data_IF_222007014519
#
_entry.id   IF_222007014519
#
_cell.length_a   1.000
_cell.length_b   1.000
_cell.length_c   1.000
_cell.angle_alpha   90.00
_cell.angle_beta   90.00
_cell.angle_gamma   90.00
#
_symmetry.space_group_name_H-M   'P 1'
#
loop_
_entity.id
_entity.type
_entity.pdbx_description
1 polymer ?
#
# COMPACT_ATOMS: atom_id res chain seq x y z
N UNK A 1 -7.03 15.36 -5.35
CA UNK A 1 -7.54 15.94 -4.34
C UNK A 1 -9.05 14.38 -3.89
N UNK A 2 -9.04 14.34 -2.31
CA UNK A 2 -9.62 13.50 -1.66
C UNK A 2 -11.22 13.70 -1.85
N UNK A 3 -11.86 12.69 -2.39
CA UNK A 3 -13.26 12.87 -2.27
C UNK A 3 -14.19 11.37 -2.00
N UNK A 4 -15.37 11.55 -1.10
CA UNK A 4 -15.53 9.65 -1.05
C UNK A 4 -16.52 10.33 -1.51
N UNK A 5 -17.39 9.22 -2.34
CA UNK A 5 -18.94 8.74 -2.82
C UNK A 5 -19.86 9.25 -1.71
N UNK A 6 -21.00 9.92 -1.64
CA UNK A 6 -21.72 9.82 -0.54
C UNK A 6 -22.61 8.55 -0.86
N UNK A 7 -23.01 7.85 -1.85
CA UNK A 7 -24.45 7.16 -2.24
C UNK A 7 -23.64 5.52 -2.03
N UNK A 8 -22.06 5.33 -1.33
CA UNK A 8 -21.62 4.51 -0.77
C UNK A 8 -22.11 3.87 0.72
N UNK A 9 -22.21 3.42 1.27
CA UNK A 9 -22.50 2.42 2.46
C UNK A 9 -21.40 2.50 3.39
N UNK A 10 -20.74 3.36 3.60
CA UNK A 10 -19.51 3.75 4.40
C UNK A 10 -19.78 2.88 5.88
N UNK A 11 -19.05 2.27 6.62
CA UNK A 11 -18.76 1.59 7.30
C UNK A 11 -17.14 1.56 8.23
N UNK A 12 -17.61 1.80 9.36
CA UNK A 12 -15.82 2.04 9.95
C UNK A 12 -16.28 0.59 11.18
N UNK A 13 -17.80 0.31 11.69
CA UNK A 13 -17.53 -0.93 12.22
C UNK A 13 -18.72 -1.56 11.27
N UNK A 14 -18.40 -2.80 10.83
CA UNK A 14 -19.51 -3.93 10.40
C UNK A 14 -20.14 -4.39 11.04
N UNK A 15 -20.04 -4.78 12.43
CA UNK A 15 -20.82 -5.26 13.51
C UNK A 15 -22.29 -4.10 13.53
N UNK A 16 -22.03 -2.53 13.09
CA UNK A 16 -22.76 -1.86 13.43
C UNK A 16 -24.20 -1.79 12.32
N UNK A 17 -22.66 -1.45 10.77
CA UNK A 17 -23.48 -1.47 9.44
C UNK A 17 -23.63 -3.07 8.96
N UNK A 18 -25.07 -3.69 8.94
CA UNK A 18 -25.11 -4.74 8.48
C UNK A 18 -25.19 -5.15 6.90
N UNK A 19 -25.09 -4.02 6.03
CA UNK A 19 -25.89 -3.57 4.76
C UNK A 19 -24.42 -5.11 4.32
N UNK A 20 -24.84 -5.90 3.34
CA UNK A 20 -23.33 -6.48 2.55
C UNK A 20 -22.57 -5.37 2.18
N UNK A 21 -23.84 -4.74 1.08
CA UNK A 21 -22.57 -3.82 0.18
C UNK A 21 -22.21 -2.59 1.12
N UNK A 22 -21.65 -3.05 2.47
CA UNK A 22 -20.87 -2.03 3.25
C UNK A 22 -19.23 -2.20 3.08
N UNK A 23 -18.97 -0.68 2.51
CA UNK A 23 -17.64 -0.28 2.31
C UNK A 23 -16.81 -0.01 3.60
N UNK A 24 -15.53 -0.52 3.58
CA UNK A 24 -15.08 0.05 5.13
C UNK A 24 -14.14 0.95 4.48
N UNK A 25 -14.71 2.19 5.60
CA UNK A 25 -14.31 3.85 5.05
C UNK A 25 -12.53 3.73 5.29
N UNK A 26 -11.81 2.97 6.56
CA UNK A 26 -10.73 3.26 6.83
C UNK A 26 -9.87 2.55 5.41
N UNK A 27 -10.49 1.39 5.21
CA UNK A 27 -9.54 1.00 4.03
C UNK A 27 -9.69 1.74 3.02
N UNK A 28 -10.91 2.91 2.30
CA UNK A 28 -10.66 3.34 1.03
C UNK A 28 -9.80 4.90 1.62
N UNK A 29 -9.68 5.32 2.97
CA UNK A 29 -9.51 6.56 3.05
C UNK A 29 -7.92 6.36 3.10
N UNK A 30 -7.44 4.97 3.83
CA UNK A 30 -6.13 4.67 3.42
C UNK A 30 -5.50 4.66 2.03
N UNK A 31 -6.10 4.09 1.20
CA UNK A 31 -5.98 3.73 -0.21
C UNK A 31 -5.46 4.97 -0.45
N UNK A 32 -6.24 5.95 -0.55
CA UNK A 32 -6.70 7.61 -1.00
C UNK A 32 -5.17 8.44 -0.16
N UNK A 33 -5.12 8.47 0.59
CA UNK A 33 -3.74 9.00 1.18
C UNK A 33 -2.85 8.62 0.87
N UNK A 34 -2.77 7.23 0.53
CA UNK A 34 -1.54 6.68 -0.66
C UNK A 34 -1.33 7.49 -1.74
N UNK A 35 -2.50 7.66 -2.31
CA UNK A 35 -2.49 8.67 -3.54
C UNK A 35 -1.81 10.47 -3.47
N UNK A 36 -2.41 10.69 -2.42
CA UNK A 36 -1.96 12.20 -1.58
C UNK A 36 -0.76 12.16 -1.64
N UNK A 37 0.52 11.29 -1.01
CA UNK A 37 1.48 10.93 -0.59
C UNK A 37 2.12 10.69 -2.02
N UNK A 38 1.51 10.51 -3.12
CA UNK A 38 2.04 10.25 -4.50
C UNK A 38 2.05 8.25 -5.02
N UNK A 39 1.96 7.22 -4.12
CA UNK A 39 1.75 6.44 -4.65
C UNK A 39 1.05 5.93 -5.76
N UNK A 40 0.69 5.36 -6.93
CA UNK A 40 0.18 4.71 -7.65
C UNK A 40 -0.75 3.01 -6.61
N UNK A 41 -1.66 2.96 -8.08
CA UNK A 41 -1.89 1.71 -8.01
C UNK A 41 -1.32 0.48 -7.88
N UNK A 42 -1.12 -0.06 -7.17
CA UNK A 42 -0.70 -1.78 -7.05
C UNK A 42 -1.01 -3.10 -8.07
N UNK A 43 -0.62 -3.89 -8.12
CA UNK A 43 -0.85 -5.28 -9.12
C UNK A 43 -0.99 -6.13 -7.71
N UNK A 44 -0.26 -5.86 -6.80
CA UNK A 44 -0.91 -7.19 -5.21
C UNK A 44 -1.37 -7.01 -4.82
N UNK A 45 -2.33 -7.80 -4.73
CA UNK A 45 -4.02 -7.53 -4.30
C UNK A 45 -4.46 -7.75 -3.22
N UNK A 46 -2.51 -7.94 -2.08
CA UNK A 46 -2.88 -8.18 -1.01
C UNK A 46 -3.00 -6.28 -0.31
N UNK A 47 -1.94 -5.79 -1.26
CA UNK A 47 -1.73 -4.19 -1.07
C UNK A 47 -2.90 -3.40 -0.53
N UNK A 48 -2.70 -2.22 0.22
CA UNK A 48 -3.64 -1.32 0.59
C UNK A 48 -3.72 -0.42 -1.23
N UNK A 49 -2.72 -0.03 -2.01
CA UNK A 49 -3.07 0.34 -2.92
C UNK A 49 -3.63 -0.35 -4.23
N UNK A 50 -4.11 -1.79 -4.12
CA UNK A 50 -4.94 -2.17 -5.18
C UNK A 50 -5.79 -1.56 -5.75
N UNK A 51 -6.39 -1.44 -6.49
CA UNK A 51 -7.12 -0.57 -7.21
C UNK A 51 -8.67 -0.62 -7.08
N UNK A 52 -9.03 -2.16 -6.09
CA UNK A 52 -10.33 -2.75 -6.27
C UNK A 52 -10.13 -2.87 -4.26
N UNK A 53 -11.93 -3.07 -3.68
CA UNK A 53 -12.09 -2.76 -2.02
C UNK A 53 -13.29 -3.81 -2.08
N UNK A 54 -13.29 -5.20 -1.69
CA UNK A 54 -14.50 -5.74 -1.98
C UNK A 54 -15.65 -5.35 -0.95
N UNK A 55 -16.66 -5.48 -0.74
CA UNK A 55 -17.63 -5.03 0.09
C UNK A 55 -17.72 -6.28 0.97
N UNK A 56 -17.46 -5.78 2.54
CA UNK A 56 -17.01 -6.16 4.19
C UNK A 56 -15.94 -6.59 4.22
N UNK A 57 -14.82 -6.11 2.90
CA UNK A 57 -13.10 -6.75 3.34
C UNK A 57 -12.90 -5.28 4.27
N UNK A 58 -11.62 -5.56 5.02
CA UNK A 58 -10.61 -4.68 5.65
C UNK A 58 -9.56 -4.94 4.79
N UNK A 59 -8.75 -3.65 4.39
CA UNK A 59 -7.17 -3.63 3.76
C UNK A 59 -6.77 -2.32 4.74
N UNK A 60 -6.99 -1.95 5.83
CA UNK A 60 -6.37 -1.20 6.66
C UNK A 60 -4.28 -1.09 7.06
N UNK A 61 -4.16 -2.81 7.15
CA UNK A 61 -2.71 -2.77 7.24
C UNK A 61 -1.79 -2.88 5.95
N UNK A 62 -1.07 -2.39 6.25
CA UNK A 62 0.23 -1.47 5.33
C UNK A 62 0.92 -3.07 4.63
N UNK A 63 1.25 -3.40 3.69
CA UNK A 63 1.60 -4.40 3.00
C UNK A 63 3.29 -4.56 2.82
N UNK A 64 4.06 -5.35 2.52
CA UNK A 64 5.44 -5.33 2.20
C UNK A 64 5.50 -4.09 0.48
N UNK A 65 4.77 -4.00 -0.46
CA UNK A 65 4.75 -3.28 -1.57
C UNK A 65 4.32 -2.09 -1.55
N UNK A 66 3.05 -1.68 0.14
CA UNK A 66 2.57 -0.38 0.28
C UNK A 66 4.37 0.32 1.20
N UNK A 67 4.84 0.07 2.26
CA UNK A 67 5.78 0.30 2.07
C UNK A 67 7.11 0.73 1.74
N UNK A 68 7.36 -0.51 0.87
CA UNK A 68 8.24 -0.05 -0.43
C UNK A 68 8.33 0.82 -1.37
N UNK A 69 7.10 1.32 -1.73
CA UNK A 69 6.88 2.30 -2.17
C UNK A 69 6.77 3.41 -1.96
N UNK A 70 6.31 3.82 -0.81
CA UNK A 70 6.58 4.83 0.48
C UNK A 70 7.72 5.15 0.47
N UNK A 71 8.59 4.09 0.73
CA UNK A 71 9.48 4.49 1.24
C UNK A 71 10.46 4.66 0.06
N UNK A 72 10.36 4.21 -1.25
CA UNK A 72 11.12 4.61 -2.42
C UNK A 72 10.95 6.47 -2.91
N UNK A 73 10.00 6.41 -2.61
CA UNK A 73 9.62 8.09 -2.32
C UNK A 73 9.85 8.77 -0.99
N UNK A 74 10.21 8.52 0.00
CA UNK A 74 10.19 9.64 1.10
C UNK A 74 11.59 8.90 1.44
N UNK A 75 12.16 7.93 1.69
CA UNK A 75 13.13 7.20 2.25
C UNK A 75 13.21 6.22 2.98
N UNK A 76 14.03 5.52 4.06
CA UNK A 76 13.32 4.67 5.42
C UNK A 76 13.30 4.93 6.26
N UNK A 77 11.95 4.51 7.00
CA UNK A 77 12.07 5.32 8.46
C UNK A 77 13.31 4.18 9.11
N UNK A 78 14.44 5.13 9.74
CA UNK A 78 14.97 4.35 10.99
C UNK A 78 14.82 3.27 11.28
N UNK A 79 13.51 3.28 12.38
CA UNK A 79 13.04 2.66 13.28
C UNK A 79 12.18 1.84 12.45
N UNK A 80 11.98 1.60 11.26
CA UNK A 80 10.96 0.62 10.95
C UNK A 80 11.71 -0.28 10.29
N UNK A 81 11.77 -1.69 10.72
CA UNK A 81 12.01 -3.11 10.69
C UNK A 81 11.06 -4.11 9.58
N UNK A 82 12.07 -4.24 8.56
CA UNK A 82 11.23 -4.99 7.68
C UNK A 82 10.75 -6.54 8.17
N UNK A 83 11.76 -6.99 9.03
CA UNK A 83 11.99 -7.98 9.77
C UNK A 83 10.26 -8.11 10.46
N UNK A 84 9.77 -7.01 11.15
CA UNK A 84 8.36 -6.93 11.62
C UNK A 84 7.27 -7.11 10.76
N UNK A 85 7.73 -6.40 9.40
CA UNK A 85 6.39 -6.93 8.83
C UNK A 85 6.41 -8.50 8.20
N UNK A 86 7.69 -9.00 7.80
CA UNK A 86 7.73 -10.39 7.15
C UNK A 86 7.42 -11.42 8.44
N UNK A 87 7.18 -10.92 9.89
CA UNK A 87 6.90 -11.40 10.69
C UNK A 87 5.91 -11.92 10.95
N UNK A 88 4.69 -10.70 10.45
CA UNK A 88 3.20 -10.41 10.42
C UNK A 88 2.97 -11.21 9.23
N UNK A 89 3.13 -11.17 8.21
CA UNK A 89 2.76 -11.58 6.99
C UNK A 89 3.09 -13.45 6.49
N UNK A 90 4.15 -13.73 7.55
CA UNK A 90 4.69 -15.08 7.71
C UNK A 90 3.49 -16.27 8.75
N UNK A 91 3.15 -15.53 9.45
CA UNK A 91 2.11 -15.75 10.41
C UNK A 91 0.80 -16.16 9.54
N UNK A 92 0.55 -15.36 8.79
CA UNK A 92 -0.72 -15.72 7.42
C UNK A 92 -0.27 -17.04 6.65
N UNK A 93 1.13 -17.08 6.09
CA UNK A 93 1.67 -17.34 5.13
C UNK A 93 2.42 -19.00 5.77
N UNK A 94 2.38 -19.30 6.92
CA UNK A 94 2.91 -20.58 7.22
C UNK A 94 1.91 -21.28 7.47
N UNK A 95 0.72 -20.62 6.22
CA UNK A 95 -0.25 -21.93 5.62
C UNK A 95 0.03 -22.68 4.48
N UNK A 96 1.40 -21.84 3.85
CA UNK A 96 1.37 -21.77 2.88
C UNK A 96 2.82 -21.61 2.20
N UNK A 97 3.50 -22.71 1.84
CA UNK A 97 4.81 -22.97 1.61
C UNK A 97 6.11 -22.13 0.73
N UNK A 98 7.10 -21.51 1.32
CA UNK A 98 8.21 -21.11 0.90
C UNK A 98 8.93 -20.50 -0.78
N UNK A 99 10.23 -19.42 0.03
CA UNK A 99 11.25 -19.12 -0.82
C UNK A 99 11.07 -17.67 -0.68
N UNK A 100 11.91 -16.98 -0.39
CA UNK A 100 11.68 -15.53 -0.54
C UNK A 100 13.59 -15.51 -1.08
N UNK A 101 13.13 -14.23 -2.85
CA UNK A 101 14.42 -14.50 -3.77
C UNK A 101 14.60 -12.64 -3.15
N UNK A 102 16.35 -12.71 -2.57
CA UNK A 102 16.96 -11.62 -2.27
C UNK A 102 16.59 -10.71 -3.60
N UNK A 103 16.58 -9.75 -3.91
CA UNK A 103 16.57 -8.43 -4.73
C UNK A 103 18.07 -7.53 -4.35
N UNK A 104 18.80 -7.62 -5.21
CA UNK A 104 19.75 -7.14 -4.96
C UNK A 104 19.71 -5.11 -5.68
N UNK A 105 19.59 -4.32 -5.50
CA UNK A 105 19.46 -3.51 -5.87
C UNK A 105 20.45 -2.33 -6.86
N UNK A 106 21.15 -2.69 -8.13
CA UNK A 106 22.06 -1.71 -8.71
C UNK A 106 21.36 -0.44 -9.08
N UNK A 107 21.66 0.93 -8.61
CA UNK A 107 21.38 1.33 -9.23
C UNK A 107 21.98 2.34 -10.52
N UNK A 108 21.49 1.77 -11.74
CA UNK A 108 21.69 2.31 -13.09
C UNK A 108 22.06 3.54 -12.99
N UNK A 109 23.35 4.47 -13.59
CA UNK A 109 23.57 5.71 -13.56
C UNK A 109 23.31 6.58 -14.59
N UNK A 110 21.74 6.08 -15.14
CA UNK A 110 21.23 6.82 -16.44
C UNK A 110 20.31 7.67 -15.83
N UNK A 111 19.53 7.64 -14.39
CA UNK A 111 18.48 8.32 -13.58
C UNK A 111 19.19 9.66 -13.46
N UNK A 112 20.43 9.94 -13.26
CA UNK A 112 21.28 11.07 -12.29
C UNK A 112 21.08 11.56 -13.68
N UNK A 113 21.79 11.69 -14.80
CA UNK A 113 22.04 12.41 -16.15
C UNK A 113 20.25 12.91 -16.64
N UNK A 114 19.46 12.19 -15.96
CA UNK A 114 17.84 13.49 -16.77
C UNK A 114 17.76 14.18 -15.48
N UNK A 115 17.83 14.06 -14.67
CA UNK A 115 17.79 15.40 -13.50
C UNK A 115 18.51 16.38 -13.33
N UNK A 116 19.77 16.01 -13.59
CA UNK A 116 20.65 17.14 -14.40
C UNK A 116 20.44 18.07 -15.46
N UNK A 117 19.53 17.41 -16.71
CA UNK A 117 19.57 18.08 -17.85
C UNK A 117 17.80 18.88 -17.28
N UNK A 118 16.86 18.81 -16.71
CA UNK A 118 15.73 19.34 -16.16
C UNK A 118 16.10 21.23 -15.44
N UNK A 119 17.41 20.83 -15.23
CA UNK A 119 17.89 22.13 -13.86
C UNK A 119 18.53 23.41 -15.01
N UNK A 120 18.48 23.26 -16.48
CA UNK A 120 19.83 23.81 -17.09
C UNK A 120 18.48 24.52 -18.63
N UNK A 121 17.30 24.21 -18.36
CA UNK A 121 16.15 25.16 -19.02
C UNK A 121 14.80 25.91 -18.34
#
# INVERSE_FOLDING_TARGET
MFHLDKDETWAVDFEKVKSKAAVDLESVVTHEIGHILGLAHSSVKEAVMYPSLKPRNKKVNLKLDDVEGVQALYGSNPNFKFSSLLDSENFYNKTISLNPRSCSWTFSSAMVVFFLLLMIT
#
